data_IF_121629465380
#
_entry.id   IF_121629465380
#
_cell.length_a   1.000
_cell.length_b   1.000
_cell.length_c   1.000
_cell.angle_alpha   90.00
_cell.angle_beta   90.00
_cell.angle_gamma   90.00
#
_symmetry.space_group_name_H-M   'P 1'
#
loop_
_entity.id
_entity.type
_entity.pdbx_description
1 polymer ?
#
# COMPACT_ATOMS: atom_id res chain seq x y z
N UNK A 1 33.64 17.77 -18.13
CA UNK A 1 33.34 17.49 -17.14
C UNK A 1 32.30 16.49 -16.94
N UNK A 2 32.92 15.60 -16.44
CA UNK A 2 32.11 14.41 -16.17
C UNK A 2 31.07 14.39 -14.97
N UNK A 3 29.90 14.24 -15.20
CA UNK A 3 28.40 14.24 -14.04
C UNK A 3 29.15 12.92 -13.42
N UNK A 4 28.81 12.82 -11.60
CA UNK A 4 28.98 11.76 -11.69
C UNK A 4 27.50 11.39 -11.51
N UNK A 5 27.38 9.97 -11.67
CA UNK A 5 26.55 9.25 -12.10
C UNK A 5 26.55 8.65 -10.25
N UNK A 6 25.60 8.69 -9.79
CA UNK A 6 25.19 8.46 -8.57
C UNK A 6 24.53 7.24 -8.67
N UNK A 7 25.19 6.40 -7.92
CA UNK A 7 24.97 5.05 -7.81
C UNK A 7 23.79 5.05 -7.75
N UNK A 8 22.56 4.37 -8.28
CA UNK A 8 21.42 4.11 -7.35
C UNK A 8 22.03 2.79 -6.58
N UNK A 9 21.76 3.25 -5.43
CA UNK A 9 21.63 2.06 -4.02
C UNK A 9 20.56 1.50 -4.47
N UNK A 10 20.67 -0.01 -4.99
CA UNK A 10 19.52 -0.84 -5.31
C UNK A 10 18.64 -1.12 -4.11
N UNK A 11 18.98 -0.53 -3.26
CA UNK A 11 18.19 -0.89 -1.64
C UNK A 11 17.30 0.23 -1.33
N UNK A 12 15.88 -0.14 -1.62
CA UNK A 12 14.94 0.66 -1.25
C UNK A 12 15.15 1.41 -0.42
N UNK A 13 14.66 3.00 -0.06
CA UNK A 13 14.90 3.70 1.01
C UNK A 13 14.66 3.25 2.58
N UNK A 14 13.53 2.27 2.51
CA UNK A 14 12.84 1.95 3.40
C UNK A 14 13.70 0.58 4.44
N UNK A 15 13.41 0.89 5.89
CA UNK A 15 13.60 0.03 6.23
C UNK A 15 12.53 -0.83 6.64
N UNK A 16 11.88 -1.86 6.41
CA UNK A 16 10.89 -2.33 6.45
C UNK A 16 11.08 -3.07 7.93
N UNK A 17 11.85 -3.76 8.38
CA UNK A 17 12.54 -4.28 9.42
C UNK A 17 12.13 -3.52 10.58
N UNK A 18 11.99 -2.39 10.24
CA UNK A 18 12.13 -1.37 11.57
C UNK A 18 10.71 -1.43 12.24
N UNK A 19 9.91 -1.09 11.14
CA UNK A 19 8.34 -1.28 11.47
C UNK A 19 7.01 -2.32 10.87
N UNK A 20 7.70 -3.33 10.12
CA UNK A 20 6.98 -4.37 9.86
C UNK A 20 6.41 -5.38 11.09
N UNK A 21 5.77 -6.09 11.44
CA UNK A 21 5.37 -7.36 12.22
C UNK A 21 6.68 -8.38 11.88
N UNK A 22 6.55 -9.38 13.44
CA UNK A 22 7.55 -10.20 13.39
C UNK A 22 7.51 -11.14 11.92
N UNK A 23 7.91 -11.74 11.25
CA UNK A 23 7.61 -13.04 10.58
C UNK A 23 6.90 -12.50 9.31
N UNK A 24 6.45 -11.32 8.80
CA UNK A 24 5.79 -10.96 7.85
C UNK A 24 6.98 -10.44 6.60
N UNK A 25 6.63 -11.31 5.56
CA UNK A 25 7.89 -10.78 4.74
C UNK A 25 7.06 -10.82 3.19
N UNK A 26 7.27 -8.73 3.02
CA UNK A 26 6.85 -8.31 2.25
C UNK A 26 6.99 -8.57 1.14
N UNK A 27 7.86 -8.62 0.98
CA UNK A 27 8.65 -9.52 -0.50
C UNK A 27 7.95 -10.68 -1.50
N UNK A 28 7.49 -11.98 -0.14
CA UNK A 28 7.04 -12.94 -0.60
C UNK A 28 5.36 -12.39 -0.59
N UNK A 29 4.69 -11.88 -0.22
CA UNK A 29 3.55 -11.23 -0.22
C UNK A 29 3.40 -10.47 -1.94
N UNK A 30 4.12 -9.57 -1.96
CA UNK A 30 4.71 -9.02 -3.55
C UNK A 30 4.77 -10.08 -4.73
N UNK A 31 5.16 -11.23 -4.50
CA UNK A 31 5.69 -12.27 -5.34
C UNK A 31 4.00 -13.15 -5.41
N UNK A 32 3.90 -13.00 -4.52
CA UNK A 32 1.97 -13.57 -4.25
C UNK A 32 1.32 -13.22 -5.05
N UNK A 33 1.25 -11.63 -5.43
CA UNK A 33 0.27 -10.61 -5.74
C UNK A 33 0.38 -10.76 -7.21
N UNK A 34 2.30 -11.01 -7.74
CA UNK A 34 2.19 -10.38 -8.73
C UNK A 34 1.42 -11.67 -10.12
N UNK A 35 1.31 -12.67 -9.40
CA UNK A 35 0.59 -13.57 -10.28
C UNK A 35 -0.78 -13.23 -10.81
N UNK A 36 -1.67 -12.20 -10.38
CA UNK A 36 -2.41 -11.60 -10.95
C UNK A 36 -2.83 -10.65 -12.09
N UNK A 37 -1.04 -10.23 -12.49
CA UNK A 37 -0.59 -9.53 -13.66
C UNK A 37 -1.55 -8.32 -14.23
N UNK A 38 -2.70 -8.12 -13.09
CA UNK A 38 -2.98 -6.70 -14.00
C UNK A 38 -5.12 -6.47 -13.35
N UNK A 39 -5.51 -5.55 -13.62
CA UNK A 39 -6.88 -4.56 -12.96
C UNK A 39 -7.84 -6.13 -13.67
N UNK A 40 -7.86 -7.24 -13.20
CA UNK A 40 -9.18 -7.87 -13.62
C UNK A 40 -9.85 -8.15 -12.33
N UNK A 41 -11.69 -8.21 -13.00
CA UNK A 41 -12.08 -8.47 -11.62
C UNK A 41 -12.06 -9.23 -10.94
N UNK A 42 -11.53 -10.81 -11.10
CA UNK A 42 -10.87 -11.34 -10.26
C UNK A 42 -9.92 -10.73 -9.18
N UNK A 43 -8.58 -10.04 -9.75
CA UNK A 43 -7.68 -9.16 -9.02
C UNK A 43 -8.54 -8.78 -8.27
N UNK A 44 -9.23 -7.18 -8.52
CA UNK A 44 -9.92 -6.96 -7.29
C UNK A 44 -10.60 -7.65 -6.37
N UNK A 45 -11.10 -8.72 -6.32
CA UNK A 45 -12.05 -9.50 -5.11
C UNK A 45 -11.28 -10.36 -4.64
N UNK A 46 -9.92 -10.95 -5.19
CA UNK A 46 -8.91 -11.58 -4.68
C UNK A 46 -8.27 -10.31 -3.23
N UNK A 47 -7.47 -9.25 -4.16
CA UNK A 47 -6.95 -8.02 -3.50
C UNK A 47 -7.79 -7.62 -2.03
N UNK A 48 -9.19 -7.06 -2.31
CA UNK A 48 -10.05 -6.99 -1.57
C UNK A 48 -10.24 -7.79 -0.35
N UNK A 49 -10.52 -9.07 -0.87
CA UNK A 49 -10.39 -10.26 0.26
C UNK A 49 -9.03 -9.98 1.55
N UNK A 50 -8.05 -9.63 0.70
CA UNK A 50 -6.72 -10.04 1.36
C UNK A 50 -6.71 -8.89 2.68
N UNK A 51 -6.91 -7.60 1.97
CA UNK A 51 -6.59 -6.24 3.01
C UNK A 51 -7.65 -5.74 3.66
N UNK A 52 -8.89 -6.56 3.40
CA UNK A 52 -10.39 -5.36 4.01
C UNK A 52 -10.14 -5.84 5.49
N UNK A 53 -10.86 -4.89 6.53
CA UNK A 53 -11.21 -5.47 7.81
C UNK A 53 -11.03 -6.83 7.88
N UNK A 54 -10.17 -7.67 8.80
CA UNK A 54 -10.38 -8.84 9.70
C UNK A 54 -9.70 -9.81 8.47
N UNK A 55 -9.31 -8.97 7.16
CA UNK A 55 -8.71 -9.93 6.20
C UNK A 55 -7.20 -10.50 6.65
N UNK A 56 -6.78 -11.65 5.88
CA UNK A 56 -5.32 -11.74 6.29
C UNK A 56 -4.24 -10.75 5.91
N UNK A 57 -4.33 -9.59 5.19
CA UNK A 57 -3.54 -8.70 5.38
C UNK A 57 -4.04 -7.61 6.49
N UNK A 58 -4.88 -7.31 7.36
CA UNK A 58 -5.20 -6.51 8.67
C UNK A 58 -4.50 -6.23 9.73
N UNK A 59 -3.12 -6.04 8.96
CA UNK A 59 -2.11 -6.29 10.49
C UNK A 59 -2.44 -5.40 11.44
N UNK A 60 -3.11 -4.11 11.42
CA UNK A 60 -3.70 -3.40 12.51
C UNK A 60 -4.39 -3.81 13.64
N UNK A 61 -5.56 -4.71 13.28
CA UNK A 61 -6.44 -5.33 14.02
C UNK A 61 -6.29 -7.12 14.36
N UNK A 62 -5.38 -7.56 13.49
CA UNK A 62 -4.76 -8.82 14.04
C UNK A 62 -3.48 -8.86 14.29
N UNK A 63 -3.09 -8.31 14.59
CA UNK A 63 -1.57 -7.61 14.89
C UNK A 63 -1.31 -6.61 16.27
N UNK A 64 -1.46 -5.63 15.84
CA UNK A 64 -1.76 -4.62 16.66
C UNK A 64 -1.83 -2.99 15.68
N UNK A 65 -2.60 -2.12 16.66
CA UNK A 65 -2.66 -0.94 16.45
C UNK A 65 -1.16 -0.10 15.55
N UNK A 66 -0.19 -0.57 16.47
CA UNK A 66 1.15 0.12 16.19
C UNK A 66 1.71 0.02 14.51
N UNK A 67 1.05 -1.39 13.90
CA UNK A 67 1.33 -1.79 12.73
C UNK A 67 0.36 -1.13 11.33
N UNK A 68 -0.63 -0.02 11.56
CA UNK A 68 -1.27 1.17 10.62
C UNK A 68 -0.26 1.14 9.77
N UNK A 69 0.60 2.28 9.97
CA UNK A 69 1.44 2.52 8.56
C UNK A 69 2.09 1.63 7.88
N UNK A 70 2.51 0.09 8.73
CA UNK A 70 3.37 -1.00 7.84
C UNK A 70 1.97 -1.28 6.76
N UNK A 71 0.78 -1.44 7.38
CA UNK A 71 -0.16 -2.06 6.39
C UNK A 71 -0.79 -1.24 5.65
N UNK A 72 -0.53 0.22 6.05
CA UNK A 72 -0.88 1.19 4.53
C UNK A 72 0.32 1.22 3.28
N UNK A 73 1.62 0.67 3.87
CA UNK A 73 2.99 0.63 3.30
C UNK A 73 2.70 -0.89 2.30
N UNK A 74 2.71 -1.67 2.92
CA UNK A 74 2.06 -2.78 2.47
C UNK A 74 0.97 -2.69 1.41
N UNK A 75 -0.24 -2.50 1.68
CA UNK A 75 -1.05 -2.25 0.94
C UNK A 75 -0.73 -1.76 -0.50
N UNK A 76 0.12 -0.94 -0.38
CA UNK A 76 0.46 0.05 -1.56
C UNK A 76 1.78 -0.86 -2.27
N UNK A 77 2.09 -1.47 -1.99
CA UNK A 77 3.19 -2.31 -2.35
C UNK A 77 2.63 -3.73 -2.93
N UNK A 78 1.74 -4.21 -2.56
CA UNK A 78 1.33 -5.74 -2.72
C UNK A 78 -0.09 -5.32 -3.80
N UNK A 79 -0.33 -3.96 -3.98
CA UNK A 79 -1.12 -3.52 -4.46
C UNK A 79 -0.72 -3.40 -5.97
N UNK A 80 0.00 -2.88 -6.12
CA UNK A 80 1.26 -2.45 -7.07
C UNK A 80 1.64 -3.51 -8.01
N UNK A 81 2.26 -4.29 -7.35
CA UNK A 81 2.58 -5.66 -7.60
C UNK A 81 1.39 -6.55 -8.11
N UNK A 82 0.16 -6.81 -7.80
CA UNK A 82 -0.57 -7.14 -8.65
C UNK A 82 -1.23 -6.09 -9.65
N UNK A 83 -0.53 -5.33 -10.05
CA UNK A 83 -0.89 -4.57 -11.37
C UNK A 83 -2.30 -3.61 -10.58
N UNK A 84 -2.60 -3.21 -9.85
CA UNK A 84 -3.49 -1.97 -9.71
C UNK A 84 -2.42 -0.62 -9.55
N UNK A 85 -3.28 0.09 -10.12
CA UNK A 85 -2.73 1.54 -10.58
C UNK A 85 -2.61 2.16 -8.95
N UNK A 86 -1.92 3.15 -9.03
CA UNK A 86 -1.76 3.77 -7.80
C UNK A 86 -2.52 4.84 -7.97
N UNK A 87 -3.51 5.17 -8.86
CA UNK A 87 -4.95 6.32 -8.39
C UNK A 87 -6.09 5.33 -8.33
N UNK A 88 -6.25 4.24 -8.16
CA UNK A 88 -7.25 3.33 -8.12
C UNK A 88 -6.65 2.61 -6.55
N UNK A 89 -5.35 2.42 -6.21
CA UNK A 89 -5.35 2.45 -4.57
C UNK A 89 -5.53 3.43 -3.58
N UNK A 90 -5.12 4.86 -4.14
CA UNK A 90 -4.97 5.99 -3.21
C UNK A 90 -6.99 5.87 -3.00
N UNK A 91 -7.54 5.60 -4.22
CA UNK A 91 -8.88 6.00 -3.94
C UNK A 91 -9.74 4.99 -3.11
N UNK A 92 -9.49 3.94 -3.20
CA UNK A 92 -9.60 2.92 -2.87
C UNK A 92 -9.53 2.78 -1.21
N UNK A 93 -8.48 3.02 -0.70
CA UNK A 93 -8.23 3.32 0.59
C UNK A 93 -8.91 4.77 1.21
N UNK A 94 -9.41 5.90 0.35
CA UNK A 94 -10.24 7.03 1.05
C UNK A 94 -11.53 6.24 1.10
N UNK A 95 -12.19 5.31 -0.08
CA UNK A 95 -13.33 4.54 0.35
C UNK A 95 -13.20 3.75 0.99
N UNK A 96 -12.63 2.72 1.53
CA UNK A 96 -12.48 1.94 2.88
C UNK A 96 -12.42 3.20 4.07
N UNK A 97 -11.93 4.04 3.77
CA UNK A 97 -11.93 5.27 5.11
C UNK A 97 -13.23 5.79 5.56
N UNK A 98 -13.98 5.66 4.42
CA UNK A 98 -15.52 6.54 4.39
C UNK A 98 -15.75 5.25 4.98
N UNK A 99 -15.73 3.92 5.17
CA UNK A 99 -16.68 2.96 5.57
C UNK A 99 -16.56 2.70 6.43
N UNK A 100 -15.16 2.88 7.34
CA UNK A 100 -14.73 2.45 8.46
C UNK A 100 -15.18 3.49 9.52
N UNK A 101 -16.01 4.70 9.26
CA UNK A 101 -16.23 5.95 10.00
C UNK A 101 -15.53 6.54 10.77
N UNK A 102 -13.86 6.06 10.36
CA UNK A 102 -13.27 7.46 10.88
C UNK A 102 -12.56 8.43 9.43
N UNK A 103 -13.53 8.59 8.96
CA UNK A 103 -13.24 9.53 8.27
C UNK A 103 -13.25 11.16 8.27
N UNK A 104 -12.16 11.64 8.46
CA UNK A 104 -12.68 13.64 8.48
C UNK A 104 -13.11 13.87 7.50
N UNK A 105 -14.19 14.87 7.60
CA UNK A 105 -14.66 16.06 6.65
C UNK A 105 -13.60 16.81 5.69
N UNK A 106 -12.78 16.84 6.68
CA UNK A 106 -11.66 18.20 5.84
C UNK A 106 -10.82 16.94 4.98
N UNK A 107 -10.58 15.64 5.11
CA UNK A 107 -9.72 15.18 3.97
C UNK A 107 -10.10 14.85 3.00
N UNK A 108 -11.78 15.05 2.79
CA UNK A 108 -12.76 15.28 1.29
C UNK A 108 -12.92 13.50 0.97
N UNK A 109 -13.62 13.21 -0.17
CA UNK A 109 -14.30 12.45 -0.59
C UNK A 109 -12.90 11.28 -1.50
N UNK A 110 -13.84 10.07 -2.00
CA UNK A 110 -13.07 9.10 -2.79
C UNK A 110 -12.99 9.80 -4.02
N UNK A 111 -13.71 10.48 -4.38
CA UNK A 111 -14.60 10.71 -5.60
C UNK A 111 -13.62 12.49 -6.17
N UNK A 112 -12.82 13.17 -5.13
CA UNK A 112 -12.76 14.19 -5.05
C UNK A 112 -11.01 14.24 -5.42
N UNK A 113 -10.39 14.82 -4.88
CA UNK A 113 -8.90 15.50 -4.73
C UNK A 113 -8.38 14.33 -3.93
N UNK A 114 -6.82 14.29 -3.76
CA UNK A 114 -6.01 13.48 -3.03
C UNK A 114 -6.12 14.51 -1.10
N UNK A 115 -6.11 13.90 -0.05
CA UNK A 115 -6.05 12.33 -0.12
C UNK A 115 -7.14 11.83 -0.32
N UNK A 116 -7.99 12.15 -1.00
CA UNK A 116 -9.33 11.39 -1.48
C UNK A 116 -9.85 10.78 -0.43
N UNK A 117 -10.60 11.60 0.70
CA UNK A 117 -11.31 11.44 2.25
C UNK A 117 -10.52 10.03 3.20
N UNK A 118 -9.50 10.30 2.39
CA UNK A 118 -8.25 9.19 3.41
C UNK A 118 -7.24 9.98 4.29
N UNK A 119 -6.69 9.42 5.47
CA UNK A 119 -6.01 9.95 6.31
C UNK A 119 -4.47 11.21 5.69
N UNK A 120 -4.25 11.59 5.82
CA UNK A 120 -3.14 12.18 4.59
C UNK A 120 -1.57 11.12 5.08
N UNK A 121 -1.69 10.94 6.66
CA UNK A 121 -0.50 9.86 6.79
C UNK A 121 -0.32 8.71 6.29
N UNK A 122 -1.59 8.42 6.09
CA UNK A 122 -2.13 6.49 5.25
C UNK A 122 -1.67 6.69 4.01
N UNK A 123 -2.19 7.88 3.16
CA UNK A 123 -1.65 8.08 2.02
C UNK A 123 0.13 8.16 1.59
N UNK A 124 0.46 9.06 2.58
CA UNK A 124 1.94 9.11 2.63
C UNK A 124 2.68 7.40 2.58
N UNK A 125 1.97 6.83 3.29
CA UNK A 125 2.54 5.28 3.28
C UNK A 125 2.26 3.93 2.15
N UNK A 126 1.06 4.62 1.46
CA UNK A 126 0.84 3.77 0.69
C UNK A 126 1.43 4.38 -0.61
N UNK A 127 1.37 5.54 -0.92
CA UNK A 127 2.72 6.28 -1.94
C UNK A 127 4.03 5.65 -1.65
N UNK A 128 4.94 5.59 -0.46
CA UNK A 128 5.83 4.58 0.08
C UNK A 128 5.92 3.73 -0.46
N UNK A 129 4.66 2.76 -0.73
CA UNK A 129 4.46 1.12 -0.58
C UNK A 129 4.49 0.85 -2.64
N UNK A 130 4.19 1.66 -2.68
CA UNK A 130 3.86 1.73 -4.44
C UNK A 130 5.12 2.53 -4.69
N UNK A 131 5.92 3.50 -4.64
CA UNK A 131 7.61 3.57 -4.85
C UNK A 131 8.26 2.53 -4.32
N UNK A 132 8.49 1.86 -3.30
CA UNK A 132 9.12 0.29 -3.05
C UNK A 132 8.68 -0.43 -4.19
N UNK A 133 7.69 -0.84 -4.41
CA UNK A 133 7.01 -2.06 -5.32
C UNK A 133 7.78 -1.35 -6.82
N UNK A 134 7.54 -0.42 -6.96
CA UNK A 134 8.16 -0.44 -8.42
C UNK A 134 9.50 0.06 -8.54
N UNK A 135 10.20 0.58 -6.87
CA UNK A 135 12.41 0.52 -7.34
C UNK A 135 12.69 -0.89 -7.41
N UNK A 136 11.35 -1.97 -6.41
CA UNK A 136 12.00 -3.47 -6.91
C UNK A 136 11.89 -4.10 -7.97
N UNK A 137 11.39 -3.87 -8.86
CA UNK A 137 10.90 -4.31 -9.91
C UNK A 137 9.55 -4.84 -10.60
N UNK A 138 8.52 -4.34 -9.95
CA UNK A 138 6.81 -4.85 -9.57
C UNK A 138 6.30 -3.89 -10.66
#
# INVERSE_FOLDING_TARGET
MRYPTLAVSPHPPYDISSFSPPGVNILNNMMLARFHRGPSALTYEWFYKQVRLHGPWDYKTRIGRQYENFGNFHYGAVGTAAGISAPVLLRAAGWAQSKSGNGQSKDGHWYGSPPFGDDPIDQLWIKCGIDYATRTGF
#
